data_IF_225943724613
#
_entry.id   IF_225943724613
#
_cell.length_a   1.000
_cell.length_b   1.000
_cell.length_c   1.000
_cell.angle_alpha   90.00
_cell.angle_beta   90.00
_cell.angle_gamma   90.00
#
_symmetry.space_group_name_H-M   'P 1'
#
loop_
_entity.id
_entity.type
_entity.pdbx_description
1 polymer ?
#
# COMPACT_ATOMS: atom_id res chain seq x y z
N UNK A 1 -5.34 -7.52 -8.94
CA UNK A 1 -6.15 -5.87 -9.25
C UNK A 1 -7.70 -5.53 -9.43
N UNK A 2 -8.18 -5.12 -8.86
CA UNK A 2 -9.63 -5.03 -8.71
C UNK A 2 -10.07 -4.39 -8.43
N UNK A 3 -10.14 -3.18 -8.46
CA UNK A 3 -11.42 -1.69 -9.10
C UNK A 3 -12.28 -2.61 -9.53
N UNK A 4 -13.13 -3.04 -8.31
CA UNK A 4 -14.70 -2.88 -9.14
C UNK A 4 -14.99 -1.34 -10.34
N UNK A 5 -15.05 -2.24 -11.48
CA UNK A 5 -15.82 -1.12 -12.65
C UNK A 5 -16.61 -0.31 -12.21
N UNK A 6 -17.43 -0.26 -10.98
CA UNK A 6 -18.08 0.65 -10.18
C UNK A 6 -17.63 2.00 -9.79
N UNK A 7 -16.09 2.34 -9.58
CA UNK A 7 -15.28 3.50 -9.47
C UNK A 7 -15.02 4.11 -10.59
N UNK A 8 -15.74 5.62 -10.80
CA UNK A 8 -15.51 6.29 -11.87
C UNK A 8 -14.15 7.60 -11.89
N UNK A 9 -13.63 7.66 -10.46
CA UNK A 9 -12.69 8.49 -10.39
C UNK A 9 -12.56 7.73 -8.92
N UNK A 10 -11.33 7.72 -9.00
CA UNK A 10 -10.40 6.92 -7.74
C UNK A 10 -9.72 7.84 -7.53
N UNK A 11 -9.07 7.79 -5.47
CA UNK A 11 -7.38 8.46 -5.04
C UNK A 11 -7.65 9.87 -5.51
N UNK A 12 -6.57 10.41 -5.87
CA UNK A 12 -5.95 11.78 -6.16
C UNK A 12 -6.24 11.93 -7.56
N UNK A 13 -6.63 11.10 -8.39
CA UNK A 13 -7.12 11.03 -10.22
C UNK A 13 -8.02 12.48 -10.34
N UNK A 14 -8.30 13.40 -9.29
CA UNK A 14 -9.38 14.52 -9.94
C UNK A 14 -8.53 14.79 -11.25
N UNK A 15 -7.67 15.42 -11.35
CA UNK A 15 -6.73 16.34 -12.16
C UNK A 15 -6.85 15.70 -13.50
N UNK A 16 -7.20 14.06 -13.74
CA UNK A 16 -7.32 13.50 -15.27
C UNK A 16 -9.05 13.90 -15.83
N UNK A 17 -9.77 14.52 -14.66
CA UNK A 17 -10.84 14.50 -15.09
C UNK A 17 -11.13 16.61 -15.70
N UNK A 18 -10.09 17.20 -14.98
CA UNK A 18 -9.95 18.40 -15.83
C UNK A 18 -9.65 18.77 -16.81
N UNK A 19 -10.50 19.16 -18.25
CA UNK A 19 -9.72 19.11 -19.37
C UNK A 19 -8.77 20.09 -19.18
N UNK A 20 -8.66 21.16 -20.82
CA UNK A 20 -7.74 21.68 -21.01
C UNK A 20 -7.70 23.22 -20.06
N UNK A 21 -9.08 23.35 -19.39
CA UNK A 21 -8.95 24.96 -18.80
C UNK A 21 -8.63 24.96 -17.11
N UNK A 22 -7.79 23.65 -16.92
CA UNK A 22 -7.62 23.40 -15.32
C UNK A 22 -6.55 24.77 -14.70
N UNK A 23 -6.30 25.47 -14.91
CA UNK A 23 -5.45 26.29 -14.58
C UNK A 23 -6.72 27.45 -13.90
N UNK A 24 -8.38 26.99 -14.44
CA UNK A 24 -9.45 28.27 -13.74
C UNK A 24 -9.66 27.39 -12.51
N UNK A 25 -9.19 26.44 -11.95
CA UNK A 25 -9.83 25.36 -10.63
C UNK A 25 -8.36 25.53 -10.00
N UNK A 26 -7.21 25.89 -10.33
CA UNK A 26 -6.29 25.83 -9.37
C UNK A 26 -6.77 26.39 -8.00
N UNK A 27 -5.55 26.31 -7.01
CA UNK A 27 -6.38 26.58 -5.37
C UNK A 27 -5.40 28.50 -5.57
N UNK A 28 -6.19 28.77 -4.65
CA UNK A 28 -5.08 30.68 -3.97
C UNK A 28 -4.48 30.00 -2.67
N UNK A 29 -3.58 29.39 -2.83
CA UNK A 29 -3.06 29.61 -0.98
C UNK A 29 -1.17 30.97 -1.15
N UNK A 30 -1.30 31.58 0.02
CA UNK A 30 -0.82 32.73 0.51
C UNK A 30 -0.88 33.53 -0.01
N UNK A 31 -2.17 33.68 -0.40
CA UNK A 31 -2.38 34.73 -1.84
C UNK A 31 -2.29 34.71 -3.40
N UNK A 32 -1.64 33.34 -3.36
CA UNK A 32 -1.40 33.56 -5.14
C UNK A 32 -2.13 32.03 -5.59
N UNK A 33 -1.80 32.23 -6.42
CA UNK A 33 -2.27 31.09 -8.01
C UNK A 33 -1.37 29.69 -7.93
N UNK A 34 -1.78 28.64 -7.34
CA UNK A 34 -0.99 27.67 -6.82
C UNK A 34 -1.43 26.98 -7.70
N UNK A 35 -0.77 25.72 -8.30
CA UNK A 35 -1.08 24.82 -9.43
C UNK A 35 -0.81 23.29 -8.92
N UNK A 36 -0.35 23.52 -7.55
CA UNK A 36 -0.15 22.42 -6.54
C UNK A 36 -1.25 21.88 -5.62
N UNK A 37 -2.42 22.61 -5.64
CA UNK A 37 -3.81 22.19 -5.08
C UNK A 37 -5.16 22.82 -5.94
N UNK A 38 -5.95 22.44 -5.89
CA UNK A 38 -7.55 22.40 -6.84
C UNK A 38 -8.01 23.50 -5.39
N UNK A 39 -9.01 24.48 -6.34
CA UNK A 39 -10.23 24.96 -5.58
C UNK A 39 -11.43 24.67 -5.71
N UNK A 40 -11.62 23.71 -3.94
CA UNK A 40 -13.13 23.17 -4.43
C UNK A 40 -14.02 23.65 -4.51
N UNK A 41 -14.03 25.36 -4.24
CA UNK A 41 -15.33 26.39 -4.39
C UNK A 41 -15.21 26.68 -5.92
N UNK A 42 -14.83 26.24 -6.78
CA UNK A 42 -14.53 26.96 -8.02
C UNK A 42 -16.08 26.24 -8.93
N UNK A 43 -16.47 26.99 -9.33
CA UNK A 43 -18.32 26.91 -10.43
C UNK A 43 -17.70 26.02 -11.60
N UNK A 44 -16.10 26.13 -12.20
CA UNK A 44 -15.44 25.38 -13.53
C UNK A 44 -15.35 24.01 -12.87
N UNK A 45 -14.30 23.68 -11.84
CA UNK A 45 -14.36 22.19 -11.10
C UNK A 45 -15.78 21.45 -11.03
N UNK A 46 -16.87 22.00 -10.46
CA UNK A 46 -17.91 21.52 -10.71
C UNK A 46 -18.76 21.08 -11.77
N UNK A 47 -18.55 21.88 -12.78
CA UNK A 47 -19.00 21.90 -14.38
C UNK A 47 -18.17 20.55 -14.80
N UNK A 48 -17.17 21.18 -14.94
CA UNK A 48 -16.31 19.57 -15.57
C UNK A 48 -16.63 18.31 -14.95
N UNK A 49 -16.43 18.13 -13.17
CA UNK A 49 -16.75 17.13 -13.18
C UNK A 49 -18.30 16.50 -13.37
N UNK A 50 -19.15 17.34 -12.93
CA UNK A 50 -20.64 16.99 -13.85
C UNK A 50 -20.42 16.63 -15.46
N UNK A 51 -19.86 17.14 -16.48
CA UNK A 51 -19.77 16.67 -18.23
C UNK A 51 -19.01 15.64 -17.63
N UNK A 52 -18.27 15.03 -17.08
CA UNK A 52 -17.28 14.15 -16.74
C UNK A 52 -18.38 12.54 -16.47
N UNK A 53 -18.63 12.90 -15.36
CA UNK A 53 -20.13 12.05 -15.26
C UNK A 53 -20.77 11.96 -16.06
N UNK A 54 -21.83 12.70 -16.38
CA UNK A 54 -22.58 12.92 -17.61
C UNK A 54 -22.08 11.70 -18.57
N UNK A 55 -21.24 12.08 -19.53
CA UNK A 55 -20.15 11.78 -20.54
C UNK A 55 -20.03 10.26 -20.77
N UNK A 56 -19.03 10.29 -19.36
CA UNK A 56 -18.78 8.77 -18.95
C UNK A 56 -19.83 7.60 -18.27
N UNK A 57 -20.58 7.96 -17.29
CA UNK A 57 -21.22 7.29 -16.18
C UNK A 57 -22.80 7.37 -16.40
N UNK A 58 -23.30 8.48 -17.02
CA UNK A 58 -24.87 9.17 -17.27
C UNK A 58 -24.93 9.15 -15.69
N UNK A 59 -26.43 9.43 -15.72
CA UNK A 59 -27.11 10.07 -14.71
C UNK A 59 -27.70 9.16 -13.75
N UNK A 60 -28.04 8.11 -13.93
CA UNK A 60 -28.11 6.67 -13.67
C UNK A 60 -27.75 5.81 -12.83
N UNK A 61 -26.90 5.55 -13.10
CA UNK A 61 -25.55 4.63 -12.90
C UNK A 61 -25.73 4.29 -11.58
N UNK A 62 -24.79 3.12 -11.37
CA UNK A 62 -24.49 3.35 -9.73
C UNK A 62 -23.20 3.24 -9.56
N UNK A 63 -22.24 4.40 -9.71
CA UNK A 63 -20.66 4.55 -9.70
C UNK A 63 -20.34 5.42 -8.42
N UNK A 64 -19.40 4.98 -7.69
CA UNK A 64 -18.62 5.73 -6.92
C UNK A 64 -17.88 6.59 -7.28
N UNK A 65 -17.49 7.55 -7.00
CA UNK A 65 -16.07 8.86 -7.10
C UNK A 65 -15.81 9.50 -5.98
N UNK A 66 -14.46 9.45 -6.24
CA UNK A 66 -13.60 9.94 -4.94
C UNK A 66 -13.25 11.50 -5.26
N UNK A 67 -13.90 12.20 -4.70
CA UNK A 67 -13.72 13.90 -4.97
C UNK A 67 -12.49 14.48 -3.85
N UNK A 68 -11.25 14.58 -4.03
CA UNK A 68 -10.23 14.47 -2.93
C UNK A 68 -9.25 15.85 -3.35
N UNK A 69 -9.00 16.63 -2.24
CA UNK A 69 -7.48 17.33 -2.44
C UNK A 69 -6.33 16.73 -3.16
N UNK A 70 -5.41 16.80 -3.77
CA UNK A 70 -3.54 16.26 -4.09
C UNK A 70 -3.27 16.20 -2.90
N UNK A 71 -2.37 15.09 -2.50
CA UNK A 71 -1.33 15.25 -1.34
C UNK A 71 -0.73 16.58 -1.05
N UNK A 72 -1.11 17.40 -0.99
CA UNK A 72 -0.34 18.65 -0.24
C UNK A 72 -0.61 19.42 1.10
N UNK A 73 -0.22 19.70 2.14
CA UNK A 73 -0.52 20.24 3.13
C UNK A 73 -1.06 21.09 3.52
N UNK A 74 -1.29 22.24 2.31
CA UNK A 74 -2.28 23.61 1.98
C UNK A 74 -3.39 23.16 0.99
N UNK A 75 -4.37 23.96 1.54
CA UNK A 75 -5.89 24.10 0.78
C UNK A 75 -6.07 25.45 0.86
N UNK A 76 -6.88 25.85 -0.05
CA UNK A 76 -7.51 27.32 -0.87
C UNK A 76 -8.10 28.10 -0.30
N UNK A 77 -7.77 29.13 -0.06
CA UNK A 77 -7.94 30.28 1.11
C UNK A 77 -7.92 31.28 0.08
N UNK A 78 -9.02 31.07 -1.09
CA UNK A 78 -9.36 32.10 -2.03
C UNK A 78 -10.83 32.52 -1.14
N UNK A 79 -11.53 33.94 -1.57
CA UNK A 79 -12.27 34.60 -0.72
C UNK A 79 -13.95 33.10 -0.14
N UNK A 80 -14.07 32.95 -1.34
CA UNK A 80 -14.98 31.41 -1.74
C UNK A 80 -14.87 30.36 -0.71
N UNK A 81 -14.03 29.82 -0.41
CA UNK A 81 -13.53 28.73 0.09
C UNK A 81 -13.41 29.12 1.66
N UNK A 82 -12.97 30.67 1.70
CA UNK A 82 -12.78 30.73 2.91
C UNK A 82 -13.84 31.20 3.58
N UNK A 83 -15.13 31.90 3.18
CA UNK A 83 -16.31 31.93 3.31
C UNK A 83 -17.01 30.81 3.87
N UNK A 84 -16.81 29.59 3.31
CA UNK A 84 -17.21 28.56 3.26
C UNK A 84 -16.66 27.73 4.81
N UNK A 85 -15.63 28.67 5.06
CA UNK A 85 -14.84 27.99 6.73
C UNK A 85 -13.51 27.70 6.25
N UNK A 86 -12.95 27.31 5.15
CA UNK A 86 -11.33 26.75 4.65
C UNK A 86 -10.55 27.72 5.50
N UNK A 87 -9.47 26.68 5.88
CA UNK A 87 -8.50 27.68 6.34
C UNK A 87 -7.09 27.25 5.58
N UNK A 88 -6.15 27.35 6.08
CA UNK A 88 -4.61 26.83 4.76
C UNK A 88 -4.55 25.44 5.01
N UNK A 89 -4.87 25.26 6.12
CA UNK A 89 -4.35 23.42 6.56
C UNK A 89 -6.04 22.47 6.23
N UNK A 90 -7.01 23.12 5.86
CA UNK A 90 -8.57 22.20 6.43
C UNK A 90 -9.10 22.86 5.01
N UNK A 91 -9.22 22.15 4.29
CA UNK A 91 -10.11 22.09 2.48
C UNK A 91 -11.14 21.21 2.94
N UNK A 92 -11.84 20.77 4.00
CA UNK A 92 -12.99 19.34 4.25
C UNK A 92 -14.58 20.88 3.86
N UNK A 93 -14.39 22.04 4.66
CA UNK A 93 -15.72 22.81 4.31
C UNK A 93 -16.22 23.07 2.73
N UNK A 94 -14.90 23.36 2.04
CA UNK A 94 -15.24 23.49 0.72
C UNK A 94 -15.09 21.92 -0.35
N UNK A 95 -14.70 21.23 0.20
CA UNK A 95 -14.68 19.76 -0.30
C UNK A 95 -16.13 19.30 0.05
N UNK A 96 -16.61 19.76 1.01
CA UNK A 96 -17.74 19.08 1.43
C UNK A 96 -19.10 19.56 0.86
N UNK A 97 -18.76 20.80 0.44
CA UNK A 97 -19.96 21.66 -0.34
C UNK A 97 -20.07 20.72 -1.84
N UNK A 98 -18.92 20.78 -2.45
CA UNK A 98 -18.73 20.51 -3.69
C UNK A 98 -19.56 19.06 -3.72
N UNK A 99 -19.37 18.07 -3.07
CA UNK A 99 -19.71 16.75 -3.08
C UNK A 99 -20.85 16.28 -2.72
N UNK A 100 -21.53 17.71 -1.95
CA UNK A 100 -23.19 17.48 -1.46
C UNK A 100 -23.73 18.29 -2.89
N UNK A 101 -23.64 19.25 -3.91
CA UNK A 101 -23.89 19.84 -4.61
C UNK A 101 -23.95 18.30 -5.51
N UNK A 102 -22.93 17.33 -6.00
CA UNK A 102 -23.00 16.49 -6.86
C UNK A 102 -23.76 15.56 -6.40
N UNK A 103 -23.59 14.96 -4.64
CA UNK A 103 -24.34 14.09 -4.78
C UNK A 103 -26.21 14.08 -4.61
N UNK A 104 -26.47 15.59 -5.09
CA UNK A 104 -28.13 16.70 -4.83
C UNK A 104 -28.46 16.29 -6.44
N UNK A 105 -27.38 16.56 -6.96
CA UNK A 105 -27.31 16.28 -8.75
C UNK A 105 -27.36 14.54 -9.52
N UNK A 106 -26.70 13.64 -8.44
CA UNK A 106 -26.63 12.50 -8.79
C UNK A 106 -27.11 11.26 -7.75
N UNK A 107 -28.19 11.73 -7.38
CA UNK A 107 -28.58 10.80 -6.47
C UNK A 107 -28.62 8.99 -6.35
N UNK A 108 -28.12 8.75 -7.38
CA UNK A 108 -28.05 7.33 -8.00
C UNK A 108 -26.19 7.02 -7.53
N UNK A 109 -25.45 7.42 -7.49
CA UNK A 109 -24.40 7.70 -7.41
C UNK A 109 -23.66 8.00 -5.99
N UNK A 110 -22.36 7.47 -5.41
CA UNK A 110 -22.13 7.71 -4.24
C UNK A 110 -20.77 8.34 -4.46
N UNK A 111 -20.84 9.65 -3.65
CA UNK A 111 -19.73 10.33 -3.38
C UNK A 111 -18.39 10.02 -2.26
N UNK A 112 -17.22 10.15 -2.41
CA UNK A 112 -16.35 9.53 -0.91
C UNK A 112 -15.87 11.33 -1.11
N UNK A 113 -15.01 11.74 -0.05
CA UNK A 113 -13.57 12.58 0.10
C UNK A 113 -12.84 11.15 0.68
N UNK A 114 -11.44 11.99 0.97
CA UNK A 114 -10.34 11.46 1.75
C UNK A 114 -10.75 12.23 3.23
N UNK A 115 -10.57 10.92 4.59
CA UNK A 115 -9.75 11.76 5.32
C UNK A 115 -8.52 11.63 5.71
N UNK A 116 -7.63 13.11 5.36
CA UNK A 116 -6.42 12.96 4.80
C UNK A 116 -5.86 14.15 4.87
N UNK A 117 -4.45 14.40 5.41
CA UNK A 117 -3.83 15.67 5.19
C UNK A 117 -4.98 17.24 5.70
N UNK A 118 -5.33 17.86 4.25
CA UNK A 118 -6.23 18.61 4.32
C UNK A 118 -7.62 18.40 4.80
N UNK A 119 -7.77 17.41 4.77
CA UNK A 119 -9.46 16.89 4.84
C UNK A 119 -9.61 16.04 6.11
N UNK A 120 -8.83 16.51 6.91
CA UNK A 120 -9.00 14.81 8.39
C UNK A 120 -10.43 15.77 8.96
N UNK A 121 -10.58 17.18 9.39
CA UNK A 121 -11.50 17.43 10.52
C UNK A 121 -13.36 17.02 9.62
N UNK A 122 -13.88 16.23 10.64
CA UNK A 122 -15.23 16.08 10.48
C UNK A 122 -15.61 17.85 10.56
N UNK A 123 -16.74 17.37 9.74
CA UNK A 123 -18.04 18.20 9.82
C UNK A 123 -18.99 17.91 11.24
N UNK A 124 -19.19 19.59 11.42
CA UNK A 124 -20.34 18.57 12.17
C UNK A 124 -22.11 19.01 11.16
N UNK A 125 -22.37 18.44 10.54
CA UNK A 125 -23.27 18.30 9.62
C UNK A 125 -23.78 16.59 8.86
N UNK A 126 -25.00 16.05 8.89
CA UNK A 126 -25.15 14.63 8.41
C UNK A 126 -25.35 15.18 6.91
N UNK A 127 -24.55 14.12 6.51
CA UNK A 127 -24.01 13.48 5.29
C UNK A 127 -25.06 12.83 4.71
N UNK A 128 -25.87 13.15 3.69
CA UNK A 128 -26.28 11.91 2.81
C UNK A 128 -26.46 10.71 2.32
N UNK A 129 -27.23 10.13 2.57
CA UNK A 129 -27.00 8.40 2.23
C UNK A 129 -25.84 8.14 1.25
N UNK A 130 -25.59 8.70 -0.09
CA UNK A 130 -24.77 8.47 -0.89
C UNK A 130 -23.25 9.70 -0.67
N UNK A 131 -23.19 9.58 0.48
CA UNK A 131 -22.31 10.63 0.56
C UNK A 131 -21.03 10.00 1.50
N UNK A 132 -20.00 9.43 1.62
CA UNK A 132 -19.41 9.00 2.50
C UNK A 132 -18.12 9.44 2.67
N UNK A 133 -16.82 8.60 3.48
CA UNK A 133 -15.52 9.02 3.55
C UNK A 133 -14.36 8.16 3.49
N UNK A 134 -13.25 7.79 2.53
CA UNK A 134 -12.01 7.29 2.62
C UNK A 134 -11.29 7.51 3.73
N UNK A 135 -11.01 6.97 4.91
CA UNK A 135 -10.21 7.28 6.28
C UNK A 135 -8.69 6.43 5.57
N UNK A 136 -7.59 7.62 5.52
CA UNK A 136 -6.59 7.19 5.23
C UNK A 136 -5.98 6.57 6.38
N UNK A 137 -5.38 5.40 6.31
CA UNK A 137 -4.55 4.49 7.45
C UNK A 137 -3.09 4.95 7.62
N UNK A 138 -2.61 6.26 6.84
CA UNK A 138 -1.36 6.11 6.64
C UNK A 138 -0.12 6.42 7.41
N UNK A 139 -0.79 7.12 8.87
CA UNK A 139 -0.15 7.26 9.86
C UNK A 139 -0.55 6.46 11.43
N UNK A 140 -1.16 5.16 10.95
CA UNK A 140 -1.59 4.56 11.89
C UNK A 140 -0.73 3.29 11.48
N UNK A 141 0.36 3.04 12.87
CA UNK A 141 1.07 2.30 12.51
C UNK A 141 1.13 0.82 12.39
N UNK A 142 1.79 0.46 11.17
CA UNK A 142 1.76 -1.49 11.21
C UNK A 142 2.49 -1.80 11.92
N UNK A 143 1.92 -2.23 13.18
CA UNK A 143 2.30 -3.09 14.14
C UNK A 143 1.55 -3.80 15.18
N UNK A 144 1.40 -4.78 15.89
CA UNK A 144 0.78 -5.59 16.42
C UNK A 144 -0.61 -4.27 17.49
N UNK A 145 -1.55 -4.59 17.60
CA UNK A 145 -2.70 -3.50 18.16
C UNK A 145 -3.29 -4.60 19.37
N UNK A 146 -3.57 -3.82 20.26
CA UNK A 146 -4.66 -4.53 21.32
C UNK A 146 -5.84 -3.35 21.54
N UNK A 147 -5.64 -2.71 20.99
CA UNK A 147 -6.96 -1.26 20.68
C UNK A 147 -6.91 0.00 22.11
N UNK A 148 -5.30 -0.50 22.83
CA UNK A 148 -5.38 -0.07 24.57
C UNK A 148 -4.38 1.19 24.20
N UNK A 149 -3.58 1.50 23.24
CA UNK A 149 -2.54 2.12 23.29
C UNK A 149 -3.25 4.10 22.43
N UNK A 150 -2.62 4.97 22.52
CA UNK A 150 -2.94 5.91 22.35
C UNK A 150 -3.24 6.07 20.57
N UNK A 151 -2.28 5.46 20.34
CA UNK A 151 -2.64 5.73 18.58
C UNK A 151 -3.49 5.02 18.11
N UNK A 152 -4.12 3.61 18.76
CA UNK A 152 -5.46 2.82 18.64
C UNK A 152 -6.34 3.76 18.71
N UNK A 153 -6.35 4.35 19.86
CA UNK A 153 -7.48 5.13 20.48
C UNK A 153 -8.05 6.49 19.67
N UNK A 154 -6.58 7.22 19.48
CA UNK A 154 -6.66 8.33 18.37
C UNK A 154 -7.10 7.94 16.92
N UNK A 155 -7.10 6.79 16.39
CA UNK A 155 -7.48 6.21 15.15
C UNK A 155 -8.94 5.79 15.20
N UNK A 156 -9.45 5.07 16.39
CA UNK A 156 -10.87 4.65 16.60
C UNK A 156 -11.43 5.50 16.96
N UNK A 157 -11.27 6.69 17.84
CA UNK A 157 -11.75 7.89 17.69
C UNK A 157 -11.92 9.11 15.90
N UNK A 158 -11.28 8.93 15.71
CA UNK A 158 -11.25 9.31 14.10
C UNK A 158 -12.40 8.41 13.75
N UNK A 159 -12.35 7.54 13.21
CA UNK A 159 -13.52 6.66 12.56
C UNK A 159 -14.95 6.94 13.65
N UNK A 160 -14.90 6.99 15.19
CA UNK A 160 -16.20 6.94 15.60
C UNK A 160 -17.17 8.80 15.22
N UNK A 161 -15.90 9.42 15.14
CA UNK A 161 -15.98 10.70 14.57
C UNK A 161 -16.63 10.90 13.56
N UNK A 162 -16.42 10.37 12.39
CA UNK A 162 -17.16 9.97 10.97
C UNK A 162 -18.06 9.17 10.71
N UNK A 163 -18.55 8.44 11.68
CA UNK A 163 -19.50 7.33 12.20
C UNK A 163 -20.90 8.71 12.39
N UNK A 164 -20.55 9.58 13.12
CA UNK A 164 -21.50 10.84 13.78
C UNK A 164 -22.32 11.28 12.88
N UNK A 165 -21.54 11.47 11.43
CA UNK A 165 -21.73 12.06 9.91
C UNK A 165 -22.57 11.74 8.61
N UNK A 166 -21.65 9.84 8.78
CA UNK A 166 -22.03 9.15 7.53
C UNK A 166 -21.79 7.69 8.03
N UNK A 167 -22.43 7.09 7.32
CA UNK A 167 -22.38 5.70 7.39
C UNK A 167 -21.65 4.86 6.38
N UNK A 168 -20.94 5.32 5.54
CA UNK A 168 -20.21 4.98 3.88
C UNK A 168 -19.00 5.61 4.62
N UNK A 169 -17.97 4.59 5.48
CA UNK A 169 -17.08 4.43 5.84
C UNK A 169 -15.92 3.37 5.14
N UNK A 170 -15.23 4.02 4.01
CA UNK A 170 -14.22 3.06 3.75
C UNK A 170 -12.64 3.61 4.62
N UNK A 171 -12.07 2.19 4.42
CA UNK A 171 -10.48 2.18 5.26
C UNK A 171 -9.10 2.96 3.81
N UNK A 172 -8.84 3.93 3.58
CA UNK A 172 -7.74 3.38 2.84
C UNK A 172 -6.19 2.60 3.84
N UNK A 173 -5.57 1.44 3.44
CA UNK A 173 -4.93 0.69 4.38
C UNK A 173 -3.77 0.46 3.60
N UNK A 174 -2.45 0.25 3.90
CA UNK A 174 -1.26 -0.16 3.54
C UNK A 174 -0.32 -1.25 3.86
N UNK A 175 -0.53 -2.15 3.13
CA UNK A 175 -0.02 -3.64 3.46
C UNK A 175 1.87 -4.20 2.67
N UNK A 176 2.15 -3.26 2.20
CA UNK A 176 3.50 -3.32 1.95
C UNK A 176 4.52 -2.63 2.11
N UNK A 177 5.94 -2.45 1.93
CA UNK A 177 6.97 -1.76 2.18
C UNK A 177 6.90 -1.22 0.81
N UNK A 178 6.74 0.25 0.52
CA UNK A 178 6.98 0.72 -1.13
C UNK A 178 7.78 1.03 -1.21
N UNK A 179 9.22 1.04 -0.75
CA UNK A 179 10.87 0.98 -0.77
C UNK A 179 11.06 -0.25 -1.08
N UNK A 180 10.34 -1.56 -0.95
CA UNK A 180 11.05 -2.79 -1.19
C UNK A 180 9.94 -3.74 -1.29
N UNK A 181 9.58 -4.44 -2.59
CA UNK A 181 8.50 -5.12 -2.87
C UNK A 181 9.14 -6.32 -2.43
N UNK A 182 10.38 -6.65 -2.66
CA UNK A 182 10.89 -8.40 -3.04
C UNK A 182 11.21 -8.67 -1.78
N UNK A 183 11.57 -8.02 -0.41
CA UNK A 183 11.54 -8.81 1.07
C UNK A 183 10.59 -8.91 1.13
N UNK A 184 10.29 -10.37 1.99
CA UNK A 184 8.89 -10.50 2.56
C UNK A 184 8.55 -9.72 3.86
N UNK A 185 7.34 -9.24 3.49
CA UNK A 185 6.47 -8.47 4.63
C UNK A 185 5.12 -9.03 5.33
N UNK A 186 5.56 -9.16 6.61
CA UNK A 186 5.07 -10.09 6.98
C UNK A 186 3.95 -9.49 7.73
N UNK A 187 2.57 -9.35 7.26
CA UNK A 187 1.94 -7.91 7.57
C UNK A 187 0.15 -8.70 7.88
N UNK A 188 -0.10 -10.10 7.83
CA UNK A 188 -0.85 -11.04 7.72
C UNK A 188 -2.12 -10.44 9.40
N UNK A 189 -0.98 -10.89 10.14
CA UNK A 189 -1.58 -11.21 11.62
C UNK A 189 -1.88 -9.37 12.25
N UNK A 190 -1.23 -8.48 11.41
CA UNK A 190 -1.37 -6.72 11.81
C UNK A 190 -2.67 -6.22 10.80
N UNK A 191 -2.55 -7.15 9.53
CA UNK A 191 -3.92 -6.54 8.65
C UNK A 191 -5.47 -7.17 9.48
N UNK A 192 -5.24 -8.42 10.07
CA UNK A 192 -6.12 -9.63 11.12
C UNK A 192 -7.03 -8.25 12.30
N UNK A 193 -6.11 -7.35 12.68
CA UNK A 193 -6.61 -6.77 13.96
C UNK A 193 -6.77 -5.51 13.97
N UNK A 194 -6.00 -4.63 12.66
CA UNK A 194 -6.77 -3.66 12.03
C UNK A 194 -8.11 -3.88 11.38
N UNK A 195 -8.06 -5.01 10.74
CA UNK A 195 -9.80 -5.20 9.85
C UNK A 195 -11.04 -5.60 11.22
N UNK A 196 -10.32 -5.78 12.35
CA UNK A 196 -11.20 -6.31 13.08
C UNK A 196 -11.42 -4.88 14.21
N UNK A 197 -10.70 -4.04 14.42
CA UNK A 197 -10.78 -2.38 14.44
C UNK A 197 -11.55 -1.71 13.76
N UNK A 198 -11.22 -1.86 12.76
CA UNK A 198 -12.36 -1.30 11.47
C UNK A 198 -13.47 -1.71 11.34
N UNK A 199 -13.69 -2.67 11.29
CA UNK A 199 -15.06 -3.05 11.54
C UNK A 199 -16.06 -3.54 12.63
N UNK A 200 -15.47 -3.16 13.77
CA UNK A 200 -15.72 -2.42 15.35
C UNK A 200 -16.29 -0.93 15.14
N UNK A 201 -15.57 -0.28 14.48
CA UNK A 201 -15.38 0.91 14.71
C UNK A 201 -16.38 1.66 13.71
N UNK A 202 -17.10 1.14 12.33
CA UNK A 202 -18.28 1.03 11.63
C UNK A 202 -17.53 1.20 10.19
N UNK A 203 -16.72 0.67 9.82
CA UNK A 203 -15.42 1.01 8.33
C UNK A 203 -16.83 -0.54 7.96
N UNK A 204 -17.36 0.16 6.51
CA UNK A 204 -18.17 -0.37 5.48
C UNK A 204 -17.19 -1.27 4.59
N UNK A 205 -16.29 -0.80 4.39
CA UNK A 205 -15.56 -0.92 2.89
C UNK A 205 -13.79 -0.89 3.47
N UNK A 206 -13.22 -1.47 2.41
CA UNK A 206 -11.40 -1.23 2.46
C UNK A 206 -11.05 -1.20 1.66
N UNK A 207 -9.69 -0.57 1.08
CA UNK A 207 -8.68 -0.41 0.05
C UNK A 207 -7.57 -0.78 0.35
N UNK A 208 -7.23 -1.68 0.31
CA UNK A 208 -5.34 -2.48 0.54
C UNK A 208 -4.57 -1.88 -0.60
N UNK A 209 -3.79 -0.74 -0.08
CA UNK A 209 -2.69 -0.61 -1.09
C UNK A 209 -1.57 -1.29 -0.84
N UNK A 210 -1.27 -1.69 -1.82
CA UNK A 210 -0.13 -3.09 -1.93
C UNK A 210 1.11 -2.50 -2.91
N UNK A 211 1.47 -3.26 -3.84
CA UNK A 211 2.88 -4.18 -4.78
C UNK A 211 1.82 -2.88 -6.53
N UNK A 212 0.14 -3.02 -6.75
CA UNK A 212 0.18 -2.89 -7.67
C UNK A 212 0.10 -3.76 -8.63
N UNK A 213 0.37 -3.53 -9.55
CA UNK A 213 1.20 -4.49 -10.48
C UNK A 213 2.22 -5.00 -10.61
N UNK A 214 2.76 -4.64 -9.94
CA UNK A 214 3.93 -5.08 -9.54
C UNK A 214 4.54 -6.50 -8.75
N UNK A 215 5.40 -7.09 -9.30
CA UNK A 215 4.96 -8.74 -8.11
C UNK A 215 5.71 -8.17 -6.72
N UNK A 216 5.43 -9.30 -5.68
CA UNK A 216 5.88 -8.57 -4.02
C UNK A 216 5.99 -10.25 -3.61
N UNK A 217 7.03 -10.34 -3.23
CA UNK A 217 7.16 -11.52 -2.39
C UNK A 217 6.12 -12.33 -1.87
N UNK A 218 5.68 -13.20 -1.47
CA UNK A 218 4.82 -14.37 -1.44
C UNK A 218 3.23 -13.47 -1.28
N UNK A 219 3.18 -12.62 -2.83
CA UNK A 219 1.70 -11.87 -2.97
C UNK A 219 0.77 -12.81 -3.02
N UNK A 220 0.55 -14.05 -3.66
CA UNK A 220 -0.79 -15.09 -4.29
C UNK A 220 -0.86 -15.48 -2.66
N UNK A 221 -0.30 -16.13 -1.84
CA UNK A 221 -0.57 -16.50 -0.50
C UNK A 221 -1.27 -15.26 0.55
N UNK A 222 -0.18 -14.26 0.57
CA UNK A 222 -1.05 -13.25 1.16
C UNK A 222 -2.63 -12.72 0.03
N UNK A 223 -2.50 -12.21 -1.01
CA UNK A 223 -4.15 -11.67 -1.43
C UNK A 223 -4.69 -13.31 -1.06
N UNK A 224 -4.95 -14.41 -1.00
CA UNK A 224 -5.57 -15.20 -0.75
C UNK A 224 -5.89 -15.58 0.84
N UNK A 225 -4.97 -15.17 1.74
CA UNK A 225 -4.95 -14.73 3.14
C UNK A 225 -5.74 -13.78 3.17
N UNK A 226 -5.60 -12.34 2.76
CA UNK A 226 -6.69 -11.32 3.21
C UNK A 226 -7.71 -11.38 2.63
N UNK A 227 -8.34 -12.14 1.34
CA UNK A 227 -9.49 -12.35 1.10
C UNK A 227 -10.09 -12.73 1.70
N UNK A 228 -9.99 -14.02 2.34
CA UNK A 228 -10.63 -14.57 3.37
C UNK A 228 -11.06 -13.60 4.66
N UNK A 229 -9.90 -12.39 5.10
CA UNK A 229 -10.21 -11.92 5.88
C UNK A 229 -11.46 -10.73 5.98
N UNK A 230 -11.51 -10.39 4.89
CA UNK A 230 -12.30 -9.39 4.21
C UNK A 230 -13.64 -10.12 4.51
N UNK A 231 -13.88 -11.17 3.85
CA UNK A 231 -14.82 -11.96 4.30
C UNK A 231 -15.23 -12.03 5.76
N UNK A 232 -14.65 -12.56 6.70
CA UNK A 232 -14.25 -12.54 7.63
C UNK A 232 -13.16 -12.59 8.58
N UNK A 233 -12.57 -11.56 9.16
CA UNK A 233 -11.75 -10.94 10.12
C UNK A 233 -11.48 -11.79 11.41
N UNK A 234 -11.71 -13.31 11.65
CA UNK A 234 -12.22 -13.68 12.76
C UNK A 234 -11.39 -15.21 12.31
N UNK A 235 -10.99 -15.73 11.23
CA UNK A 235 -10.53 -16.70 10.44
C UNK A 235 -8.96 -16.35 11.44
N UNK A 236 -8.88 -17.89 11.85
CA UNK A 236 -7.02 -18.39 12.06
C UNK A 236 -6.03 -18.09 10.93
N UNK A 237 -5.64 -16.80 10.95
CA UNK A 237 -4.42 -17.01 10.29
C UNK A 237 -3.86 -17.42 9.67
N UNK A 238 -3.08 -18.62 10.56
CA UNK A 238 -2.39 -19.38 10.90
C UNK A 238 -2.74 -21.10 10.06
N UNK A 239 -3.75 -21.36 10.12
CA UNK A 239 -4.73 -22.02 9.19
C UNK A 239 -5.02 -21.32 7.57
N UNK A 240 -4.80 -20.36 7.61
CA UNK A 240 -5.80 -19.94 6.08
C UNK A 240 -4.17 -20.06 5.37
N UNK A 241 -2.86 -19.63 5.75
CA UNK A 241 -1.31 -19.41 5.73
C UNK A 241 -1.24 -21.52 4.76
N UNK A 242 -1.37 -21.98 6.22
CA UNK A 242 -1.56 -23.73 5.83
C UNK A 242 -2.17 -24.00 4.80
N UNK A 243 -3.26 -23.60 4.70
CA UNK A 243 -4.54 -23.96 3.97
C UNK A 243 -3.69 -23.87 2.36
N UNK A 244 -3.66 -22.44 2.51
CA UNK A 244 -2.64 -22.35 0.59
C UNK A 244 -1.29 -22.94 0.29
N UNK A 245 -0.69 -22.83 1.32
CA UNK A 245 0.81 -23.87 1.16
C UNK A 245 0.52 -25.34 0.82
N UNK A 246 -0.59 -26.03 1.61
CA UNK A 246 -1.21 -27.33 1.39
C UNK A 246 -1.75 -27.27 0.02
N UNK A 247 -2.30 -26.71 -0.38
CA UNK A 247 -3.01 -26.75 -1.95
C UNK A 247 -1.98 -26.41 -3.06
N UNK A 248 -1.10 -25.32 -2.88
CA UNK A 248 -0.05 -24.57 -4.43
C UNK A 248 1.37 -25.47 -3.90
N UNK A 249 1.74 -26.12 -3.04
CA UNK A 249 3.15 -26.15 -2.65
C UNK A 249 3.24 -27.76 -2.14
N UNK A 250 2.55 -28.88 -2.67
CA UNK A 250 2.71 -30.07 -2.44
C UNK A 250 4.21 -30.52 -1.89
N UNK A 251 5.18 -30.78 -2.62
CA UNK A 251 6.40 -30.74 -1.78
C UNK A 251 6.86 -30.00 -0.92
N UNK A 252 6.94 -28.49 -0.88
CA UNK A 252 7.41 -27.62 -0.13
C UNK A 252 6.50 -26.95 0.84
N UNK A 253 5.16 -27.38 1.08
CA UNK A 253 4.41 -27.33 2.25
C UNK A 253 4.67 -26.19 3.11
N UNK A 254 5.33 -27.55 4.05
CA UNK A 254 5.65 -27.73 5.42
C UNK A 254 6.68 -26.53 5.97
N UNK A 255 7.71 -26.31 4.81
CA UNK A 255 8.86 -25.55 4.71
C UNK A 255 8.68 -24.23 4.22
N UNK A 256 7.79 -24.00 3.96
CA UNK A 256 7.51 -22.90 3.50
C UNK A 256 6.18 -21.90 4.29
N UNK A 257 5.48 -22.78 5.19
CA UNK A 257 4.60 -22.60 6.00
C UNK A 257 5.64 -21.99 7.34
N UNK A 258 6.31 -23.45 8.01
CA UNK A 258 7.35 -22.88 9.04
C UNK A 258 7.84 -21.62 8.84
N UNK A 259 8.78 -21.17 7.98
CA UNK A 259 9.81 -19.95 7.34
C UNK A 259 8.56 -18.66 7.48
N UNK A 260 7.66 -18.35 7.17
CA UNK A 260 6.52 -17.70 7.07
C UNK A 260 5.62 -17.23 8.06
N UNK A 261 4.96 -18.27 8.66
CA UNK A 261 4.36 -18.38 10.05
C UNK A 261 6.12 -17.91 11.31
N UNK A 262 7.08 -18.23 11.38
CA UNK A 262 7.95 -17.33 12.17
C UNK A 262 7.89 -16.05 11.80
N UNK A 263 7.73 -15.12 10.64
CA UNK A 263 8.03 -14.39 10.08
C UNK A 263 6.76 -13.19 10.54
N UNK A 264 5.77 -13.62 10.83
CA UNK A 264 4.66 -13.25 11.01
C UNK A 264 4.25 -13.25 12.87
N UNK A 265 5.02 -14.05 13.38
CA UNK A 265 5.18 -14.53 14.96
C UNK A 265 6.52 -13.37 15.09
N UNK A 266 7.44 -12.87 14.27
CA UNK A 266 8.38 -11.75 14.54
C UNK A 266 7.86 -10.70 13.96
N UNK A 267 6.67 -10.23 13.96
CA UNK A 267 6.37 -8.92 13.50
C UNK A 267 5.41 -9.00 14.70
N UNK A 268 5.07 -9.64 15.69
CA UNK A 268 4.15 -9.65 16.56
C UNK A 268 5.06 -8.60 18.15
N UNK A 269 6.09 -8.81 17.87
CA UNK A 269 6.91 -8.26 19.16
C UNK A 269 6.40 -6.90 19.17
N UNK A 270 5.81 -6.03 18.84
CA UNK A 270 5.34 -4.64 18.77
C UNK A 270 5.93 -3.28 18.30
N UNK A 271 7.02 -4.01 17.39
CA UNK A 271 7.95 -2.74 16.54
C UNK A 271 7.07 -2.80 15.46
N UNK A 272 6.87 -1.55 14.78
CA UNK A 272 6.15 -1.21 13.96
C UNK A 272 6.65 -1.69 12.72
N UNK A 273 6.43 -1.88 11.79
CA UNK A 273 6.79 -1.90 10.11
C UNK A 273 7.08 -0.48 9.41
N UNK A 274 7.92 -0.46 8.78
CA UNK A 274 8.16 0.47 7.75
C UNK A 274 7.14 0.00 7.10
N UNK A 275 6.61 1.42 6.29
CA UNK A 275 5.88 1.25 4.73
C UNK A 275 6.96 1.85 4.10
N UNK A 276 8.25 2.47 4.36
CA UNK A 276 9.17 3.16 3.40
C UNK A 276 10.25 2.64 4.16
N UNK A 277 11.09 1.76 4.07
CA UNK A 277 12.08 0.71 4.52
C UNK A 277 12.73 0.60 4.26
N UNK A 278 13.89 0.08 4.78
CA UNK A 278 15.63 -0.43 4.09
C UNK A 278 15.85 -1.96 4.63
N UNK A 279 16.25 -2.64 4.37
CA UNK A 279 16.78 -4.21 5.07
C UNK A 279 17.08 -3.91 6.29
N UNK A 280 18.00 -3.09 7.20
CA UNK A 280 18.13 -2.47 8.23
C UNK A 280 17.00 -2.70 9.08
N UNK A 281 16.16 -2.07 8.65
CA UNK A 281 14.53 -1.46 9.28
C UNK A 281 13.99 -3.18 9.85
N UNK A 282 14.27 -3.84 8.51
CA UNK A 282 13.62 -5.51 8.28
C UNK A 282 14.06 -6.41 9.22
N UNK A 283 15.55 -6.11 9.51
CA UNK A 283 16.30 -7.15 10.30
C UNK A 283 15.81 -6.65 11.83
N UNK A 284 16.05 -5.33 12.24
CA UNK A 284 15.60 -4.82 13.40
C UNK A 284 13.96 -5.49 14.11
N UNK A 285 13.41 -5.59 12.79
CA UNK A 285 11.95 -5.75 13.37
C UNK A 285 11.67 -7.44 13.07
N UNK A 286 11.75 -7.74 11.98
CA UNK A 286 11.10 -9.50 11.74
C UNK A 286 11.97 -10.30 11.01
N UNK A 287 13.21 -9.86 9.99
CA UNK A 287 13.79 -10.99 9.23
C UNK A 287 15.21 -10.55 10.08
N UNK A 288 15.71 -12.14 10.47
CA UNK A 288 16.60 -12.54 11.27
C UNK A 288 17.88 -13.09 10.22
N UNK A 289 19.09 -12.13 9.80
CA UNK A 289 19.84 -12.94 8.95
C UNK A 289 20.20 -14.18 8.57
N UNK A 290 20.27 -14.86 9.84
CA UNK A 290 20.88 -16.09 9.79
C UNK A 290 19.96 -17.07 9.19
N UNK A 291 18.51 -17.12 9.76
CA UNK A 291 16.95 -17.73 9.35
C UNK A 291 16.91 -17.41 8.11
N UNK A 292 16.97 -16.07 7.61
CA UNK A 292 16.29 -15.58 6.25
C UNK A 292 17.95 -16.58 4.98
N UNK A 293 18.68 -16.55 5.45
CA UNK A 293 19.89 -17.33 4.50
C UNK A 293 20.03 -18.58 4.72
N UNK A 294 19.27 -19.11 5.62
CA UNK A 294 19.30 -20.76 5.81
C UNK A 294 18.31 -21.15 4.61
N UNK A 295 16.92 -20.40 4.59
CA UNK A 295 16.06 -20.63 4.58
C UNK A 295 15.91 -20.54 2.75
N UNK A 296 16.71 -19.18 2.52
CA UNK A 296 17.03 -19.22 0.98
C UNK A 296 18.11 -19.87 0.42
N UNK A 297 19.42 -20.57 1.31
CA UNK A 297 20.28 -22.12 0.87
C UNK A 297 19.48 -22.98 0.22
N UNK A 298 18.65 -23.35 1.21
CA UNK A 298 17.69 -24.28 0.71
C UNK A 298 16.71 -24.68 0.10
N UNK A 299 16.25 -23.11 -0.67
CA UNK A 299 15.56 -23.66 -1.65
C UNK A 299 15.71 -24.04 -2.88
N UNK A 300 17.20 -24.12 -3.28
CA UNK A 300 17.34 -24.96 -4.54
C UNK A 300 17.26 -26.07 -4.55
N UNK A 301 17.11 -26.63 -3.31
CA UNK A 301 16.93 -28.11 -3.53
C UNK A 301 15.12 -28.55 -3.77
N UNK A 302 14.55 -27.26 -3.31
CA UNK A 302 13.45 -27.71 -3.02
C UNK A 302 12.28 -27.31 -4.81
N UNK A 303 13.65 -26.09 -4.98
CA UNK A 303 13.34 -26.20 -6.84
C UNK A 303 13.43 -27.36 -7.77
N UNK A 304 14.53 -28.06 -7.16
CA UNK A 304 14.92 -29.14 -8.30
C UNK A 304 14.08 -30.48 -8.04
N UNK A 305 13.06 -30.62 -6.33
CA UNK A 305 12.54 -31.56 -6.03
C UNK A 305 11.02 -31.17 -7.02
N UNK A 306 10.56 -30.25 -6.72
CA UNK A 306 9.34 -29.63 -7.36
C UNK A 306 8.95 -29.87 -8.17
N UNK A 307 8.13 -30.13 -9.00
CA UNK A 307 7.72 -30.03 -10.56
C UNK A 307 6.63 -29.25 -11.01
N UNK A 308 6.03 -28.96 -12.34
CA UNK A 308 5.00 -28.57 -13.16
C UNK A 308 5.42 -26.61 -12.25
N UNK A 309 3.65 -26.52 -11.79
CA UNK A 309 3.06 -25.19 -10.91
C UNK A 309 4.32 -25.06 -10.00
N UNK A 310 4.03 -25.38 -9.22
CA UNK A 310 5.04 -25.45 -8.02
C UNK A 310 6.66 -24.81 -7.55
N UNK A 311 7.36 -25.96 -9.09
CA UNK A 311 8.67 -25.78 -8.98
C UNK A 311 8.41 -23.92 -9.65
N UNK A 312 7.97 -24.12 -10.89
CA UNK A 312 7.37 -22.11 -11.27
C UNK A 312 7.61 -21.09 -10.05
N UNK A 313 6.35 -21.18 -9.15
CA UNK A 313 5.97 -20.36 -8.36
C UNK A 313 7.61 -20.25 -7.24
N UNK A 314 8.37 -21.50 -7.04
CA UNK A 314 9.16 -21.50 -5.83
C UNK A 314 10.18 -20.80 -6.77
N UNK A 315 10.79 -21.23 -8.00
CA UNK A 315 12.03 -20.04 -8.57
C UNK A 315 11.69 -18.66 -8.64
N UNK A 316 10.14 -18.25 -8.89
CA UNK A 316 10.01 -17.04 -9.00
C UNK A 316 9.97 -16.38 -7.47
N UNK A 317 10.04 -17.08 -6.70
CA UNK A 317 10.06 -16.73 -4.67
C UNK A 317 11.33 -16.17 -4.70
N UNK A 318 12.30 -17.41 -5.49
CA UNK A 318 13.81 -17.72 -5.18
C UNK A 318 14.55 -16.31 -5.88
N UNK A 319 14.22 -16.16 -7.30
CA UNK A 319 14.38 -14.90 -7.98
C UNK A 319 14.49 -13.79 -7.36
N UNK A 320 12.63 -13.68 -6.39
CA UNK A 320 12.62 -12.04 -5.75
C UNK A 320 13.66 -12.42 -4.36
N UNK A 321 13.56 -13.61 -4.04
CA UNK A 321 14.14 -13.41 -2.51
C UNK A 321 16.11 -13.27 -2.70
N UNK A 322 16.60 -13.18 -4.07
CA UNK A 322 17.85 -12.70 -4.33
C UNK A 322 18.34 -11.39 -3.64
N UNK A 323 17.27 -10.45 -4.54
CA UNK A 323 17.13 -9.08 -4.15
C UNK A 323 17.33 -8.83 -2.39
N UNK A 324 16.49 -9.46 -1.59
CA UNK A 324 16.83 -9.12 -0.02
C UNK A 324 17.80 -10.27 0.56
N UNK A 325 18.58 -10.94 -0.47
CA UNK A 325 20.23 -11.86 0.16
C UNK A 325 21.53 -10.57 -0.45
N UNK A 326 20.56 -10.22 -1.94
CA UNK A 326 21.77 -9.17 -1.92
C UNK A 326 21.80 -7.62 -1.28
N UNK A 327 20.57 -7.06 -0.91
CA UNK A 327 20.40 -6.09 0.06
C UNK A 327 21.16 -6.72 1.64
N UNK A 328 21.08 -7.21 2.19
CA UNK A 328 21.44 -7.92 3.28
C UNK A 328 23.23 -8.17 3.17
N UNK A 329 23.33 -8.74 2.02
CA UNK A 329 24.75 -8.65 2.10
C UNK A 329 25.42 -7.36 1.78
N UNK A 330 24.80 -6.30 1.13
CA UNK A 330 24.99 -5.12 0.83
C UNK A 330 25.42 -4.32 2.30
N UNK A 331 24.10 -4.30 3.36
CA UNK A 331 24.46 -4.01 4.95
C UNK A 331 25.64 -4.51 5.35
N UNK A 332 26.04 -5.35 5.12
CA UNK A 332 26.73 -6.64 6.01
C UNK A 332 28.39 -6.58 5.75
N UNK A 333 28.35 -5.91 4.23
CA UNK A 333 29.64 -5.37 3.46
C UNK A 333 30.72 -7.02 3.48
N UNK A 334 31.57 -6.68 4.70
CA UNK A 334 32.53 -7.66 5.16
C UNK A 334 32.53 -8.56 6.51
N UNK A 335 30.92 -8.52 6.55
CA UNK A 335 30.37 -9.07 7.83
C UNK A 335 29.85 -10.96 7.65
N UNK A 336 29.81 -11.64 8.33
CA UNK A 336 29.40 -12.87 8.15
C UNK A 336 28.33 -13.07 6.93
N UNK A 337 27.48 -12.32 6.90
CA UNK A 337 26.37 -12.22 5.65
C UNK A 337 26.78 -11.70 4.54
N UNK A 338 27.96 -10.46 4.70
CA UNK A 338 28.29 -9.69 3.79
C UNK A 338 28.95 -10.24 2.49
N UNK A 339 28.90 -9.86 1.11
CA UNK A 339 29.13 -10.07 0.04
C UNK A 339 30.53 -10.58 -0.47
N UNK A 340 31.28 -9.50 0.18
CA UNK A 340 32.72 -9.26 0.32
C UNK A 340 33.77 -9.96 1.31
N UNK A 341 35.01 -10.14 1.64
CA UNK A 341 36.46 -10.20 2.38
C UNK A 341 36.76 -9.64 2.53
N UNK A 342 37.82 -8.61 3.63
CA UNK A 342 39.11 -8.41 3.25
C UNK A 342 39.83 -9.32 3.12
N UNK A 343 41.00 -9.03 2.50
CA UNK A 343 42.76 -9.62 2.21
C UNK A 343 43.43 -8.82 2.78
N UNK A 344 43.96 -8.34 3.56
CA UNK A 344 44.83 -7.08 3.63
C UNK A 344 44.21 -5.74 3.21
N UNK A 345 44.76 -5.40 2.23
CA UNK A 345 43.91 -3.72 1.35
C UNK A 345 42.98 -4.31 0.50
N UNK A 346 43.29 -5.39 -0.08
CA UNK A 346 42.20 -5.93 -1.39
C UNK A 346 40.92 -6.36 -0.63
N UNK A 347 39.76 -6.09 -1.66
CA UNK A 347 38.78 -6.80 -1.47
C UNK A 347 38.07 -7.57 -2.46
N UNK A 348 37.93 -8.78 -1.67
CA UNK A 348 37.35 -9.87 -3.00
C UNK A 348 36.21 -10.20 -2.18
N UNK A 349 35.15 -10.00 -3.61
CA UNK A 349 33.63 -10.59 -3.21
C UNK A 349 33.84 -11.86 -3.43
N UNK A 350 32.59 -12.39 -2.69
CA UNK A 350 32.43 -13.74 -2.58
C UNK A 350 31.63 -14.42 -4.14
N UNK A 351 32.19 -15.46 -4.01
CA UNK A 351 31.71 -16.33 -5.30
C UNK A 351 30.34 -16.68 -5.46
N UNK A 352 29.35 -16.71 -4.04
CA UNK A 352 28.01 -16.53 -4.03
C UNK A 352 27.02 -15.46 -4.26
N UNK A 353 28.08 -14.36 -4.08
CA UNK A 353 27.52 -12.98 -4.91
C UNK A 353 27.02 -12.96 -6.23
N UNK A 354 27.84 -13.28 -7.26
CA UNK A 354 28.00 -13.75 -8.14
C UNK A 354 26.53 -14.56 -8.40
N UNK A 355 26.41 -15.33 -8.13
CA UNK A 355 25.25 -16.68 -7.80
C UNK A 355 23.54 -15.92 -7.71
N UNK A 356 23.56 -14.83 -6.54
CA UNK A 356 22.44 -14.35 -6.05
C UNK A 356 22.44 -13.29 -7.17
N UNK A 357 23.05 -12.06 -8.37
CA UNK A 357 23.32 -11.54 -9.60
C UNK A 357 22.65 -12.45 -10.64
N UNK A 358 23.56 -13.45 -10.80
CA UNK A 358 22.55 -14.84 -11.64
C UNK A 358 21.42 -14.94 -11.46
N UNK A 359 21.19 -15.65 -10.29
CA UNK A 359 19.38 -15.39 -10.08
C UNK A 359 18.49 -14.33 -10.25
N UNK A 360 18.97 -13.54 -9.64
CA UNK A 360 18.04 -11.81 -9.89
C UNK A 360 18.04 -11.82 -11.26
N UNK A 361 19.00 -12.34 -12.18
CA UNK A 361 18.20 -11.69 -14.11
C UNK A 361 17.49 -12.68 -14.37
N UNK A 362 17.38 -13.85 -13.60
CA UNK A 362 15.88 -14.71 -13.78
C UNK A 362 14.57 -13.98 -13.90
N UNK A 363 14.48 -12.21 -13.30
CA UNK A 363 13.25 -11.85 -12.89
C UNK A 363 12.38 -11.65 -14.52
N UNK A 364 12.95 -11.33 -15.81
CA UNK A 364 12.68 -11.26 -17.01
C UNK A 364 11.81 -12.39 -17.23
N UNK A 365 12.15 -13.82 -16.73
CA UNK A 365 11.20 -14.59 -17.14
C UNK A 365 9.60 -14.56 -16.65
N UNK A 366 9.06 -13.34 -15.00
CA UNK A 366 8.48 -13.50 -14.54
C UNK A 366 7.22 -12.41 -14.90
N UNK A 367 6.42 -12.36 -14.88
CA UNK A 367 5.63 -11.38 -15.31
C UNK A 367 4.84 -9.76 -13.18
N UNK A 368 5.53 -8.89 -13.42
CA UNK A 368 5.52 -8.17 -12.91
C UNK A 368 6.89 -7.84 -12.00
N UNK A 369 7.67 -8.61 -12.11
CA UNK A 369 8.78 -8.78 -11.93
C UNK A 369 9.73 -7.58 -12.13
N UNK A 370 9.22 -6.55 -12.65
CA UNK A 370 10.41 -5.41 -13.72
C UNK A 370 10.80 -4.45 -12.03
N UNK A 371 10.26 -3.95 -11.70
CA UNK A 371 10.27 -2.78 -10.45
C UNK A 371 10.32 -3.28 -9.46
N UNK A 372 11.03 -2.96 -8.12
CA UNK A 372 11.32 -3.43 -6.63
C UNK A 372 10.55 -2.19 -5.91
N UNK A 373 10.00 -1.03 -6.21
CA UNK A 373 9.39 -0.45 -5.57
C UNK A 373 8.42 0.52 -6.31
N UNK A 374 7.74 1.35 -5.62
CA UNK A 374 6.73 2.06 -5.77
C UNK A 374 7.41 3.37 -7.14
N UNK A 375 8.38 3.75 -7.07
CA UNK A 375 8.72 4.93 -7.34
C UNK A 375 9.31 4.10 -9.12
N UNK A 376 9.11 2.95 -9.28
CA UNK A 376 9.39 2.11 -10.26
C UNK A 376 11.09 1.91 -10.94
N UNK A 377 11.98 1.63 -9.62
CA UNK A 377 12.91 1.71 -9.86
C UNK A 377 13.20 0.12 -10.28
N UNK A 378 14.03 0.09 -11.59
CA UNK A 378 13.78 -1.03 -12.29
C UNK A 378 15.34 -2.24 -11.69
N UNK A 379 14.87 -3.59 -11.76
CA UNK A 379 15.46 -4.86 -11.24
C UNK A 379 16.96 -4.77 -11.64
N UNK A 380 16.72 -4.31 -13.70
CA UNK A 380 17.86 -4.50 -14.69
C UNK A 380 19.01 -3.10 -14.17
N UNK A 381 18.77 -2.16 -13.79
CA UNK A 381 19.61 -1.22 -13.10
C UNK A 381 20.06 -1.28 -11.74
N UNK A 382 19.34 -2.20 -10.67
CA UNK A 382 19.89 -2.75 -9.41
C UNK A 382 21.39 -3.95 -9.79
N UNK A 383 20.76 -5.16 -11.01
CA UNK A 383 21.80 -5.87 -11.21
C UNK A 383 22.86 -5.34 -11.44
N UNK A 384 22.94 -4.16 -12.78
CA UNK A 384 24.38 -3.27 -13.14
C UNK A 384 25.11 -2.44 -12.25
N UNK A 385 24.35 -2.20 -11.24
CA UNK A 385 25.39 -1.94 -9.98
C UNK A 385 25.66 -2.70 -9.09
N UNK A 386 25.15 -3.78 -8.95
CA UNK A 386 25.63 -5.22 -8.29
C UNK A 386 26.78 -5.42 -9.19
N UNK A 387 27.17 -5.36 -10.67
CA UNK A 387 28.29 -6.08 -11.13
C UNK A 387 29.08 -5.34 -11.32
N UNK A 388 28.90 -3.93 -11.23
CA UNK A 388 30.41 -2.88 -10.78
C UNK A 388 30.88 -3.17 -9.47
N UNK A 389 29.73 -3.95 -8.34
CA UNK A 389 30.36 -4.33 -6.86
C UNK A 389 31.58 -5.50 -7.17
N UNK A 390 30.62 -6.66 -7.82
CA UNK A 390 31.29 -7.54 -7.72
C UNK A 390 32.60 -8.00 -9.17
N UNK A 391 32.69 -6.97 -10.08
CA UNK A 391 33.65 -7.14 -11.39
C UNK A 391 34.86 -6.34 -10.61
N UNK A 392 34.75 -5.28 -10.24
CA UNK A 392 35.85 -4.16 -9.97
C UNK A 392 37.00 -5.01 -8.46
#
# INVERSE_FOLDING_TARGET
>A
NNFDDSWGIWGHNLRKVLGKDAEKVYATIHGKTDDSQLCFSSEDMYRQIESYIVDNFGEKGNFRFVIAPDDTPYACTCATCAALGNTEKNATPAVTELILRLSQRFPKHTFFTTSSLTTQQVIDKQLPPNVGVIVSAIDYPLRRTDGKDEQDKKFAEQLDNWKKVTNNIYIWDYINNFDDYLTPFPILKIAQQRLQLFKQHGASGIFFNGSGYSYSSFDEMRTFVLSALLINPELPVDELIKSYFNQEYPVSKKWLYDYYTELENNAQSGKRLGLYAGIRESEKGFLYPEKFIKFYDEMGDFVSEAKGKERKKLHELQTSLSFTRMELARDHSFDAYGYAKRNGKDIQPLPQARKWVTQLKEHQAFAGMEYYNESAYEIDYYIKEWEQYILA
#
